data_IF_582579651080
#
_entry.id   IF_582579651080
#
_cell.length_a   1.000
_cell.length_b   1.000
_cell.length_c   1.000
_cell.angle_alpha   90.00
_cell.angle_beta   90.00
_cell.angle_gamma   90.00
#
_symmetry.space_group_name_H-M   'P 1'
#
loop_
_entity.id
_entity.type
_entity.pdbx_description
1 polymer ?
#
# COMPACT_ATOMS: atom_id res chain seq x y z
N UNK A 1 24.49 -59.70 -30.34
CA UNK A 1 24.79 -58.83 -31.03
C UNK A 1 23.75 -57.63 -30.08
N UNK A 2 23.76 -57.44 -28.55
CA UNK A 2 22.82 -56.53 -28.17
C UNK A 2 23.45 -55.22 -27.94
N UNK A 3 22.77 -54.29 -28.69
CA UNK A 3 22.63 -52.61 -28.65
C UNK A 3 22.91 -51.92 -27.31
N UNK A 4 23.84 -51.49 -26.72
CA UNK A 4 23.72 -50.99 -25.52
C UNK A 4 23.19 -49.47 -26.02
N UNK A 5 21.88 -49.02 -25.08
CA UNK A 5 21.61 -47.66 -25.03
C UNK A 5 22.58 -46.93 -24.34
N UNK A 6 23.04 -45.90 -24.96
CA UNK A 6 23.71 -44.99 -24.06
C UNK A 6 22.59 -43.89 -23.54
N UNK A 7 22.50 -44.60 -22.30
CA UNK A 7 21.99 -42.89 -21.39
C UNK A 7 22.27 -41.46 -21.34
N UNK A 8 22.05 -40.85 -22.19
CA UNK A 8 22.67 -39.53 -21.88
C UNK A 8 21.97 -38.88 -20.66
N UNK A 9 23.15 -38.23 -19.81
CA UNK A 9 22.29 -37.62 -18.44
C UNK A 9 21.52 -36.03 -19.02
N UNK A 10 20.52 -36.42 -18.32
CA UNK A 10 19.86 -35.05 -18.81
C UNK A 10 20.31 -33.84 -17.70
N UNK A 11 20.77 -32.91 -18.39
CA UNK A 11 21.18 -31.19 -17.91
C UNK A 11 19.70 -30.89 -17.12
N UNK A 12 20.10 -30.91 -15.93
CA UNK A 12 19.30 -30.45 -15.11
C UNK A 12 19.19 -29.14 -14.88
N UNK A 13 17.58 -28.67 -16.10
CA UNK A 13 17.33 -27.06 -15.91
C UNK A 13 17.15 -26.68 -14.59
N UNK A 14 17.97 -25.49 -14.39
CA UNK A 14 17.65 -24.76 -13.09
C UNK A 14 16.21 -24.27 -12.93
N UNK A 15 15.71 -25.11 -11.70
CA UNK A 15 14.71 -24.66 -11.25
C UNK A 15 13.92 -23.56 -11.27
N UNK A 16 12.96 -22.94 -11.80
CA UNK A 16 12.23 -21.91 -11.76
C UNK A 16 12.75 -21.19 -10.85
N UNK A 17 13.22 -19.60 -10.26
CA UNK A 17 12.94 -19.21 -8.54
C UNK A 17 11.67 -19.53 -8.20
N UNK A 18 11.69 -20.33 -6.36
CA UNK A 18 10.22 -20.17 -5.65
C UNK A 18 9.80 -19.03 -5.90
N UNK A 19 8.47 -18.77 -6.49
CA UNK A 19 7.29 -17.66 -6.49
C UNK A 19 7.01 -18.08 -4.44
N UNK A 20 7.80 -16.88 -3.69
CA UNK A 20 7.90 -16.52 -2.82
C UNK A 20 6.45 -15.61 -2.63
N UNK A 21 5.39 -16.01 -2.25
CA UNK A 21 4.23 -14.99 -2.80
C UNK A 21 4.36 -14.16 -1.24
N UNK A 22 4.70 -14.36 -0.18
CA UNK A 22 5.44 -13.48 1.02
C UNK A 22 6.48 -13.26 1.02
N UNK A 23 6.89 -12.61 0.62
CA UNK A 23 8.67 -11.98 1.07
C UNK A 23 8.49 -11.27 2.52
N UNK A 24 9.33 -11.31 3.07
CA UNK A 24 9.50 -10.43 4.31
C UNK A 24 9.10 -9.19 4.00
N UNK A 25 9.64 -8.55 3.31
CA UNK A 25 9.02 -7.70 3.17
C UNK A 25 8.12 -7.10 2.75
N UNK A 26 7.05 -7.61 1.89
CA UNK A 26 5.42 -7.40 2.22
C UNK A 26 4.93 -8.00 3.29
N UNK A 27 5.31 -9.19 3.76
CA UNK A 27 4.60 -9.11 5.34
C UNK A 27 4.83 -8.19 6.04
N UNK A 28 6.03 -7.15 6.44
CA UNK A 28 6.54 -6.31 6.96
C UNK A 28 5.17 -4.98 6.84
N UNK A 29 5.62 -4.52 5.03
CA UNK A 29 4.23 -3.31 4.73
C UNK A 29 3.10 -3.95 5.43
N UNK A 30 2.25 -5.57 5.20
CA UNK A 30 1.07 -5.36 5.35
C UNK A 30 0.71 -5.38 6.78
N UNK A 31 1.57 -5.83 7.84
CA UNK A 31 1.54 -5.45 8.89
C UNK A 31 1.53 -4.02 9.81
N UNK A 32 2.30 -3.20 9.17
CA UNK A 32 2.24 -1.40 8.42
C UNK A 32 0.62 -1.12 8.47
N UNK A 33 0.34 -1.76 7.40
CA UNK A 33 -0.96 -1.47 6.77
C UNK A 33 -1.78 -1.86 7.44
N UNK A 34 -2.03 -3.26 8.04
CA UNK A 34 -3.15 -3.38 9.14
C UNK A 34 -3.10 -2.72 10.23
N UNK A 35 -1.68 -2.23 11.05
CA UNK A 35 -1.55 -1.47 11.67
C UNK A 35 -2.36 0.27 11.78
N UNK A 36 -2.04 0.60 10.89
CA UNK A 36 -2.79 1.92 10.47
C UNK A 36 -4.09 2.26 10.06
N UNK A 37 -4.28 0.87 9.49
CA UNK A 37 -5.88 0.82 9.58
C UNK A 37 -6.64 0.44 10.84
N UNK A 38 -6.03 0.30 11.96
CA UNK A 38 -6.32 -0.10 12.92
C UNK A 38 -6.68 1.22 14.13
N UNK A 39 -5.34 1.75 14.02
CA UNK A 39 -5.05 3.31 14.32
C UNK A 39 -6.40 4.41 13.72
N UNK A 40 -6.30 4.16 12.67
CA UNK A 40 -7.26 5.03 12.08
C UNK A 40 -8.64 4.46 12.64
N UNK A 41 -9.28 3.40 12.41
CA UNK A 41 -10.76 2.98 13.41
C UNK A 41 -10.95 3.65 14.62
N UNK A 42 -9.49 3.31 15.70
CA UNK A 42 -9.23 3.36 16.93
C UNK A 42 -9.27 5.42 17.06
N UNK A 43 -9.17 6.04 16.25
CA UNK A 43 -8.95 7.35 16.12
C UNK A 43 -10.01 7.65 15.51
N UNK A 44 -11.22 7.22 15.87
CA UNK A 44 -12.84 7.58 15.01
C UNK A 44 -13.12 7.86 12.96
N UNK A 45 -11.45 7.68 13.09
CA UNK A 45 -11.65 8.12 11.47
C UNK A 45 -12.10 7.00 10.36
N UNK A 46 -13.41 7.54 9.68
CA UNK A 46 -13.50 6.49 8.77
C UNK A 46 -13.15 6.34 7.53
N UNK A 47 -12.88 4.91 7.18
CA UNK A 47 -12.19 4.73 6.32
C UNK A 47 -13.07 3.75 4.64
N UNK A 48 -12.50 4.83 3.55
CA UNK A 48 -13.40 4.68 2.34
C UNK A 48 -13.25 3.74 1.94
N UNK A 49 -12.00 3.28 1.77
CA UNK A 49 -11.22 2.37 0.53
C UNK A 49 -9.70 1.75 1.09
N UNK A 50 -9.29 1.00 1.05
CA UNK A 50 -8.18 -0.21 1.32
C UNK A 50 -7.45 -0.55 -0.24
N UNK A 51 -6.52 0.24 -0.68
CA UNK A 51 -5.61 0.00 -1.87
C UNK A 51 -4.50 -0.92 -1.12
N UNK A 52 -4.09 -2.10 -0.83
CA UNK A 52 -3.02 -2.53 -0.47
C UNK A 52 -1.81 -2.68 -1.65
N UNK A 53 -2.17 -2.91 -2.86
CA UNK A 53 -1.56 -3.06 -3.50
C UNK A 53 -0.36 -1.65 -3.34
N UNK A 54 -1.54 -0.62 -3.32
CA UNK A 54 -0.24 0.74 -3.56
C UNK A 54 -0.19 1.49 -2.21
N UNK A 55 -0.29 0.38 -1.17
CA UNK A 55 0.27 0.79 0.49
C UNK A 55 -0.84 1.86 0.67
N UNK A 56 -1.90 2.23 0.41
CA UNK A 56 -2.90 3.27 0.19
C UNK A 56 -4.36 3.20 0.78
N UNK A 57 -4.68 4.03 1.94
CA UNK A 57 -5.81 4.09 2.75
C UNK A 57 -6.54 5.09 2.47
N UNK A 58 -7.71 5.24 1.66
CA UNK A 58 -8.64 6.31 1.55
C UNK A 58 -9.22 6.60 3.02
N UNK A 59 -9.73 8.00 3.16
CA UNK A 59 -10.74 8.31 4.41
C UNK A 59 -11.74 8.95 3.76
N UNK A 60 -12.72 9.64 4.67
CA UNK A 60 -13.74 11.12 4.73
C UNK A 60 -12.57 12.01 4.21
N UNK A 61 -12.78 13.22 3.59
CA UNK A 61 -12.62 14.60 3.74
C UNK A 61 -12.66 15.27 4.99
N UNK A 62 -13.73 14.91 5.62
CA UNK A 62 -14.12 15.30 6.58
C UNK A 62 -13.38 15.03 8.10
N UNK A 63 -12.82 13.88 8.15
CA UNK A 63 -12.11 13.33 8.92
C UNK A 63 -10.42 13.83 9.06
N UNK A 64 -10.17 14.43 7.79
CA UNK A 64 -8.42 14.51 7.97
C UNK A 64 -8.06 15.81 9.11
N UNK A 65 -8.81 16.16 9.90
CA UNK A 65 -8.50 17.39 10.75
C UNK A 65 -8.60 16.12 11.95
N UNK A 66 -9.18 14.78 11.78
CA UNK A 66 -8.59 13.86 13.09
C UNK A 66 -6.67 13.75 12.26
N UNK A 67 -6.70 13.23 11.67
CA UNK A 67 -5.31 12.87 11.19
C UNK A 67 -4.07 13.93 11.34
N UNK A 68 -4.53 15.28 11.80
CA UNK A 68 -3.59 16.29 11.67
C UNK A 68 -3.65 16.10 13.74
N UNK A 69 -4.65 16.00 14.14
CA UNK A 69 -4.92 15.82 15.92
C UNK A 69 -3.86 14.98 16.36
N UNK A 70 -4.18 13.36 15.46
CA UNK A 70 -3.67 12.30 15.84
C UNK A 70 -2.63 11.27 15.48
N UNK A 71 -2.43 12.26 14.29
CA UNK A 71 -1.03 11.33 14.00
C UNK A 71 -0.19 12.26 13.00
N UNK A 72 0.25 13.61 13.51
CA UNK A 72 1.22 15.05 13.24
C UNK A 72 2.52 14.54 12.89
N UNK A 73 2.72 13.94 14.44
CA UNK A 73 3.98 13.62 15.22
C UNK A 73 4.58 12.51 14.28
N UNK A 74 3.73 12.16 13.18
CA UNK A 74 4.18 10.50 12.49
C UNK A 74 4.16 10.60 10.76
N UNK A 75 3.74 11.81 10.53
CA UNK A 75 3.64 12.48 9.47
C UNK A 75 5.01 12.39 8.92
N UNK A 76 5.65 11.12 7.45
CA UNK A 76 7.07 11.40 6.91
C UNK A 76 6.96 12.61 5.97
N UNK A 77 5.50 12.79 5.04
CA UNK A 77 5.53 12.92 3.67
C UNK A 77 4.33 13.75 3.86
N UNK A 78 3.60 14.54 2.75
CA UNK A 78 2.64 15.44 2.43
C UNK A 78 2.84 15.78 1.41
N UNK A 79 1.91 15.09 0.15
CA UNK A 79 1.57 15.10 -1.44
C UNK A 79 0.20 16.05 -1.37
N UNK A 80 -0.11 17.02 -2.44
CA UNK A 80 -1.41 16.90 -3.26
C UNK A 80 -1.20 17.33 -4.65
N UNK A 81 -2.01 16.87 -5.04
CA UNK A 81 -2.33 16.78 -6.91
C UNK A 81 -4.10 17.12 -7.37
N UNK A 82 -3.93 18.13 -7.61
CA UNK A 82 -5.44 18.53 -8.76
C UNK A 82 -5.40 18.00 -9.57
N UNK A 83 -6.81 16.93 -9.52
CA UNK A 83 -7.53 16.40 -10.57
C UNK A 83 -8.88 16.55 -11.07
N UNK A 84 -9.24 17.60 -12.05
CA UNK A 84 -10.05 18.12 -12.12
C UNK A 84 -10.30 19.27 -11.42
N UNK A 85 -11.87 18.65 -10.62
CA UNK A 85 -12.34 19.79 -9.52
C UNK A 85 -12.10 19.10 -8.20
N UNK A 86 -11.42 17.99 -7.87
CA UNK A 86 -10.79 17.75 -6.62
C UNK A 86 -9.36 17.85 -6.47
N UNK A 87 -8.87 18.28 -5.21
CA UNK A 87 -7.33 18.23 -5.05
C UNK A 87 -7.69 16.98 -4.14
N UNK A 88 -6.51 16.11 -4.33
CA UNK A 88 -6.47 14.90 -3.64
C UNK A 88 -5.21 14.80 -2.92
N UNK A 89 -5.11 14.99 -1.89
CA UNK A 89 -4.48 14.90 -0.44
C UNK A 89 -4.05 13.45 -0.34
N UNK A 90 -2.73 13.11 0.08
CA UNK A 90 -1.98 12.23 0.56
C UNK A 90 -0.87 12.87 1.94
N UNK A 91 -0.34 11.79 2.50
CA UNK A 91 0.36 11.77 3.85
C UNK A 91 0.67 10.40 3.95
N UNK A 92 2.19 10.61 4.11
CA UNK A 92 2.59 8.94 4.52
C UNK A 92 2.89 9.26 6.05
N UNK A 93 2.16 8.18 6.73
CA UNK A 93 2.05 7.85 8.32
C UNK A 93 2.89 6.54 8.42
N UNK A 94 3.68 6.22 9.17
CA UNK A 94 4.40 4.38 9.12
C UNK A 94 4.23 3.46 8.02
N UNK A 95 4.52 4.63 6.91
CA UNK A 95 4.95 4.09 5.76
C UNK A 95 4.05 3.63 4.79
N UNK A 96 2.19 4.14 4.95
CA UNK A 96 1.38 3.57 4.46
C UNK A 96 1.21 5.03 3.76
N UNK A 97 0.30 5.14 3.02
CA UNK A 97 -0.06 6.73 2.67
C UNK A 97 -1.86 6.56 2.88
N UNK A 98 -2.05 7.87 3.53
CA UNK A 98 -3.76 7.92 4.08
C UNK A 98 -4.13 9.00 2.58
N UNK A 99 -4.91 8.79 2.12
CA UNK A 99 -5.42 10.35 1.35
C UNK A 99 -6.83 10.05 1.17
N UNK A 100 -7.45 11.59 0.98
CA UNK A 100 -8.83 12.21 0.91
C UNK A 100 -8.37 12.91 -0.35
N UNK A 101 -10.13 13.05 -0.94
CA UNK A 101 -10.33 14.03 -2.11
C UNK A 101 -10.95 15.55 -1.65
N UNK A 102 -10.25 16.34 -1.32
CA UNK A 102 -11.21 18.07 -1.57
C UNK A 102 -11.65 18.01 -2.52
N UNK A 103 -12.93 19.29 -2.73
CA UNK A 103 -13.55 19.54 -3.62
C UNK A 103 -12.49 20.76 -3.80
N UNK A 104 -12.03 21.39 -5.18
CA UNK A 104 -11.57 22.43 -5.72
C UNK A 104 -12.83 23.74 -5.61
N UNK A 105 -12.99 24.45 -5.08
CA UNK A 105 -13.78 25.53 -4.36
C UNK A 105 -13.54 26.34 -5.81
N UNK A 106 -14.67 25.85 -6.74
CA UNK A 106 -14.60 27.09 -8.03
C UNK A 106 -15.24 28.49 -7.67
N UNK A 107 -14.29 29.49 -6.94
CA UNK A 107 -14.57 30.65 -6.92
C UNK A 107 -15.24 31.50 -8.47
N UNK A 108 -15.74 31.29 -8.20
CA UNK A 108 -16.86 32.43 -8.97
C UNK A 108 -16.32 33.76 -9.43
#
# INVERSE_FOLDING_TARGET
>A
MGTVHHLQPQQQQPAPPALHYLTEEFAKQLAAFNAMTRALRDAGIEIQSLVQLDNRIYIRAEDSDLIRSNFLSEVRGMRYRNLGTHTHNVVTIRGVDVAWLTPIKEHD
#
